data_IF_659024930686
#
_entry.id   IF_659024930686
#
_cell.length_a   1.000
_cell.length_b   1.000
_cell.length_c   1.000
_cell.angle_alpha   90.00
_cell.angle_beta   90.00
_cell.angle_gamma   90.00
#
_symmetry.space_group_name_H-M   'P 1'
#
loop_
_entity.id
_entity.type
_entity.pdbx_description
1 polymer ?
#
# COMPACT_ATOMS: atom_id res chain seq x y z
N UNK A 1 7.68 4.42 -29.90
CA UNK A 1 9.26 3.51 -29.10
C UNK A 1 9.68 4.75 -29.15
N UNK A 2 9.74 4.97 -27.35
CA UNK A 2 11.09 5.80 -26.93
C UNK A 2 12.37 4.85 -26.50
N UNK A 3 13.31 4.70 -27.49
CA UNK A 3 14.99 4.12 -26.90
C UNK A 3 14.70 4.89 -25.78
N UNK A 4 14.63 4.21 -24.47
CA UNK A 4 15.42 4.96 -23.55
C UNK A 4 16.42 4.43 -23.62
N UNK A 5 17.40 5.70 -23.34
CA UNK A 5 18.96 5.95 -23.51
C UNK A 5 19.52 4.73 -22.76
N UNK A 6 20.70 4.13 -23.69
CA UNK A 6 21.39 3.00 -22.66
C UNK A 6 22.07 3.96 -21.50
N UNK A 7 22.00 3.52 -20.64
CA UNK A 7 22.75 3.98 -18.70
C UNK A 7 21.91 3.75 -17.92
N UNK A 8 20.19 3.66 -18.14
CA UNK A 8 19.67 3.42 -16.60
C UNK A 8 19.77 1.60 -16.34
N UNK A 9 20.27 1.70 -15.32
CA UNK A 9 20.27 0.27 -15.05
C UNK A 9 21.25 -1.03 -15.40
N UNK A 10 22.77 -0.88 -15.73
CA UNK A 10 23.10 -2.06 -15.67
C UNK A 10 23.43 -3.03 -14.50
N UNK A 11 22.63 -2.84 -13.41
CA UNK A 11 22.13 -3.76 -12.38
C UNK A 11 21.17 -3.88 -11.90
N UNK A 12 20.87 -5.20 -11.30
CA UNK A 12 19.56 -5.53 -11.06
C UNK A 12 19.16 -4.39 -9.97
N UNK A 13 17.98 -3.68 -10.87
CA UNK A 13 17.12 -2.60 -10.24
C UNK A 13 16.63 -2.99 -9.13
N UNK A 14 16.23 -1.90 -8.09
CA UNK A 14 15.56 -2.29 -7.11
C UNK A 14 13.81 -2.71 -7.10
N UNK A 15 13.81 -3.20 -8.68
CA UNK A 15 12.51 -4.00 -8.65
C UNK A 15 12.27 -5.39 -9.30
N UNK A 16 13.79 -5.99 -9.18
CA UNK A 16 14.08 -7.47 -9.56
C UNK A 16 14.01 -7.87 -8.43
N UNK A 17 12.73 -8.30 -8.12
CA UNK A 17 12.60 -9.42 -6.96
C UNK A 17 13.74 -10.49 -6.70
N UNK A 18 13.55 -11.53 -8.08
CA UNK A 18 14.80 -12.19 -8.43
C UNK A 18 14.55 -12.28 -9.64
N UNK A 19 15.78 -13.25 -10.57
CA UNK A 19 15.55 -13.29 -12.17
C UNK A 19 14.61 -13.92 -12.73
N UNK A 20 13.24 -14.45 -11.42
CA UNK A 20 12.29 -15.34 -12.02
C UNK A 20 11.07 -14.70 -11.40
N UNK A 21 11.20 -13.71 -10.94
CA UNK A 21 9.20 -12.69 -10.87
C UNK A 21 8.83 -12.07 -11.31
N UNK A 22 7.77 -11.74 -11.38
CA UNK A 22 7.37 -10.32 -12.76
C UNK A 22 7.66 -9.08 -12.25
N UNK A 23 7.97 -8.50 -13.35
CA UNK A 23 7.96 -7.50 -13.22
C UNK A 23 6.92 -6.73 -13.70
N UNK A 24 6.72 -5.63 -12.82
CA UNK A 24 5.25 -4.32 -13.38
C UNK A 24 6.00 -3.55 -14.25
N UNK A 25 5.69 -2.97 -15.34
CA UNK A 25 5.39 -1.92 -15.75
C UNK A 25 4.50 -1.25 -15.62
N UNK A 26 5.42 -0.08 -15.46
CA UNK A 26 4.70 1.57 -14.86
C UNK A 26 3.93 2.11 -15.48
N UNK A 27 4.61 1.95 -17.29
CA UNK A 27 4.05 2.86 -18.09
C UNK A 27 2.55 2.37 -18.36
N UNK A 28 2.37 1.12 -18.08
CA UNK A 28 1.01 0.14 -18.84
C UNK A 28 -0.39 0.85 -17.85
N UNK A 29 -0.10 1.61 -16.62
CA UNK A 29 -1.22 2.38 -16.21
C UNK A 29 -0.81 3.90 -16.70
N UNK A 30 -0.16 4.19 -17.13
CA UNK A 30 0.05 5.77 -17.28
C UNK A 30 -1.18 5.65 -19.21
N UNK A 31 -0.73 4.39 -20.12
CA UNK A 31 -1.18 4.37 -21.34
C UNK A 31 -2.92 4.47 -21.11
N UNK A 32 -3.19 4.03 -20.01
CA UNK A 32 -4.59 3.64 -20.01
C UNK A 32 -5.47 4.89 -19.92
N UNK A 33 -6.64 4.77 -20.19
CA UNK A 33 -7.46 5.93 -20.92
C UNK A 33 -6.89 7.43 -21.18
N UNK A 34 -6.07 7.43 -22.31
CA UNK A 34 -5.14 8.40 -22.86
C UNK A 34 -5.67 9.80 -22.47
N UNK A 35 -5.64 9.98 -20.75
CA UNK A 35 -5.71 11.06 -20.28
C UNK A 35 -4.44 11.57 -20.11
N UNK A 36 -3.84 12.50 -19.39
CA UNK A 36 -3.15 13.24 -18.16
C UNK A 36 -3.37 13.17 -16.95
N UNK A 37 -2.34 12.97 -16.18
CA UNK A 37 -2.45 12.94 -14.83
C UNK A 37 -3.26 14.42 -14.48
N UNK A 38 -3.91 13.95 -13.60
CA UNK A 38 -5.22 15.03 -13.15
C UNK A 38 -4.44 15.69 -11.75
N UNK A 39 -3.60 16.71 -11.80
CA UNK A 39 -2.56 17.64 -11.22
C UNK A 39 -3.05 18.40 -10.21
N UNK A 40 -4.42 18.80 -11.11
CA UNK A 40 -5.26 19.90 -9.71
C UNK A 40 -5.99 18.89 -8.90
N UNK A 41 -6.97 17.14 -9.28
CA UNK A 41 -6.92 16.95 -8.45
C UNK A 41 -6.03 16.45 -7.11
N UNK A 42 -4.37 16.09 -7.53
CA UNK A 42 -3.84 15.54 -6.49
C UNK A 42 -3.35 17.06 -5.57
N UNK A 43 -3.00 18.35 -6.17
CA UNK A 43 -2.71 19.01 -4.78
C UNK A 43 -3.79 19.85 -3.79
N UNK A 44 -5.24 19.21 -4.11
CA UNK A 44 -6.32 19.38 -3.50
C UNK A 44 -5.47 18.56 -2.11
N UNK A 45 -4.77 17.69 -2.00
CA UNK A 45 -4.52 17.12 -1.10
C UNK A 45 -3.05 17.70 -0.47
N UNK A 46 -2.99 18.77 -0.46
CA UNK A 46 -2.27 19.47 0.15
C UNK A 46 -2.07 20.10 1.79
N UNK A 47 -1.64 19.78 2.46
CA UNK A 47 -1.87 19.57 4.01
C UNK A 47 -2.70 18.82 4.70
N UNK A 48 -3.52 18.31 3.60
CA UNK A 48 -4.20 16.94 4.23
C UNK A 48 -3.27 15.93 5.09
N UNK A 49 -3.98 15.01 5.58
CA UNK A 49 -3.66 13.59 6.67
C UNK A 49 -3.94 12.32 6.01
N UNK A 50 -3.12 11.56 5.78
CA UNK A 50 -3.76 10.00 5.60
C UNK A 50 -3.91 9.17 6.35
N UNK A 51 -4.92 8.87 7.32
CA UNK A 51 -5.44 8.04 8.67
C UNK A 51 -6.21 7.00 8.39
N UNK A 52 -6.93 6.58 7.14
CA UNK A 52 -7.62 5.54 6.94
C UNK A 52 -7.72 5.62 5.25
N UNK A 53 -7.89 4.23 5.36
CA UNK A 53 -8.17 3.54 3.76
C UNK A 53 -9.18 4.30 3.15
N UNK A 54 -10.38 4.16 3.18
CA UNK A 54 -11.62 4.59 3.26
C UNK A 54 -11.90 6.12 2.52
N UNK A 55 -10.78 7.19 2.72
CA UNK A 55 -10.45 8.57 2.68
C UNK A 55 -10.89 8.73 1.19
N UNK A 56 -10.31 8.31 0.55
CA UNK A 56 -9.99 8.28 -0.51
C UNK A 56 -11.00 7.54 -1.52
N UNK A 57 -11.72 8.32 -2.83
CA UNK A 57 -12.20 7.76 -4.04
C UNK A 57 -11.22 6.86 -4.72
N UNK A 58 -11.85 6.17 -5.54
CA UNK A 58 -11.32 5.50 -7.03
C UNK A 58 -10.44 6.64 -7.59
N UNK A 59 -10.89 7.87 -7.83
CA UNK A 59 -10.45 8.73 -9.02
C UNK A 59 -8.79 8.95 -8.21
N UNK A 60 -9.13 9.03 -7.17
CA UNK A 60 -7.94 10.02 -6.18
C UNK A 60 -6.32 8.87 -6.01
N UNK A 61 -7.26 7.57 -5.56
CA UNK A 61 -6.48 5.95 -5.92
C UNK A 61 -5.82 6.13 -7.14
N UNK A 62 -6.24 6.20 -8.21
CA UNK A 62 -5.72 5.88 -10.05
C UNK A 62 -4.88 7.04 -9.97
N UNK A 63 -5.23 8.46 -10.02
CA UNK A 63 -4.09 9.53 -9.68
C UNK A 63 -3.03 9.51 -9.40
N UNK A 64 -3.03 9.16 -7.57
CA UNK A 64 -2.24 8.73 -6.99
C UNK A 64 -0.98 7.70 -7.54
N UNK A 65 -1.48 6.72 -7.85
CA UNK A 65 -1.06 5.30 -8.30
C UNK A 65 -0.20 5.86 -9.95
N UNK A 66 -1.09 6.80 -10.53
CA UNK A 66 0.00 7.20 -12.20
C UNK A 66 0.76 8.00 -11.83
N UNK A 67 0.74 8.98 -10.58
CA UNK A 67 1.66 9.78 -10.56
C UNK A 67 3.24 9.02 -10.05
N UNK A 68 2.79 7.42 -8.81
CA UNK A 68 3.45 7.29 -8.54
C UNK A 68 4.48 6.49 -9.76
N UNK A 69 3.67 6.19 -10.71
CA UNK A 69 4.31 5.40 -12.10
C UNK A 69 4.82 6.35 -12.82
N UNK A 70 4.60 7.76 -12.89
CA UNK A 70 5.44 8.61 -13.43
C UNK A 70 6.98 9.02 -12.76
N UNK A 71 6.97 9.01 -11.25
CA UNK A 71 7.79 9.08 -10.58
C UNK A 71 8.80 7.83 -10.67
N UNK A 72 8.33 5.95 -11.35
CA UNK A 72 9.15 5.65 -11.49
C UNK A 72 9.62 5.47 -12.43
N UNK A 73 9.46 5.92 -13.55
CA UNK A 73 10.23 6.22 -14.70
C UNK A 73 10.73 7.39 -15.48
N UNK A 74 10.62 8.67 -14.33
CA UNK A 74 11.74 9.78 -14.65
C UNK A 74 12.62 9.83 -13.22
N UNK A 75 13.30 10.86 -13.70
CA UNK A 75 14.22 11.38 -12.88
C UNK A 75 13.66 12.59 -12.18
N UNK A 76 12.33 12.13 -11.48
CA UNK A 76 11.33 13.63 -10.97
C UNK A 76 12.20 13.99 -9.74
N UNK A 77 13.01 12.96 -9.06
CA UNK A 77 13.99 13.32 -8.16
C UNK A 77 15.28 13.87 -8.23
N UNK A 78 15.62 14.00 -9.60
CA UNK A 78 17.23 15.01 -9.77
C UNK A 78 16.30 16.83 -9.29
N UNK A 79 14.75 16.92 -9.33
CA UNK A 79 14.34 18.27 -9.43
C UNK A 79 14.03 18.31 -7.71
N UNK A 80 14.95 17.64 -6.42
CA UNK A 80 14.08 18.01 -6.09
C UNK A 80 12.78 18.34 -4.88
N UNK A 81 12.19 17.88 -5.10
CA UNK A 81 10.68 18.48 -5.00
C UNK A 81 10.75 18.84 -3.59
N UNK A 82 10.93 18.10 -2.67
CA UNK A 82 10.99 17.97 -1.18
C UNK A 82 12.27 19.16 -0.56
N UNK A 83 13.51 19.58 -1.23
CA UNK A 83 13.84 20.51 -0.51
C UNK A 83 13.31 21.84 -0.21
N UNK A 84 14.45 21.56 1.18
CA UNK A 84 13.88 22.44 2.42
C UNK A 84 13.18 21.41 3.54
N UNK A 85 12.16 20.57 3.04
CA UNK A 85 11.26 19.92 3.84
C UNK A 85 11.95 18.94 4.91
N UNK A 86 11.37 18.73 6.04
CA UNK A 86 11.30 18.29 7.09
C UNK A 86 10.22 16.91 7.62
N UNK A 87 10.81 15.89 7.40
CA UNK A 87 9.84 14.78 8.14
C UNK A 87 9.60 13.71 8.83
N UNK A 88 8.88 13.91 9.81
CA UNK A 88 9.36 13.15 11.27
C UNK A 88 8.95 11.81 10.99
N UNK A 89 9.68 10.65 10.90
CA UNK A 89 9.35 9.56 11.19
C UNK A 89 9.12 8.79 12.51
N UNK A 90 8.06 9.04 13.70
CA UNK A 90 7.50 8.00 14.65
C UNK A 90 7.50 6.89 14.50
N UNK A 91 7.84 5.93 14.87
CA UNK A 91 7.66 4.28 14.87
C UNK A 91 7.96 3.94 16.60
N UNK A 92 6.81 4.44 16.84
CA UNK A 92 6.73 3.78 18.36
C UNK A 92 6.34 1.87 18.39
N UNK A 93 6.32 1.08 17.09
CA UNK A 93 6.30 0.14 16.53
C UNK A 93 7.12 -0.60 15.48
N UNK A 94 7.54 -1.29 16.19
CA UNK A 94 8.87 -1.68 14.90
C UNK A 94 8.33 -1.77 13.23
N UNK A 95 9.31 -1.35 12.53
CA UNK A 95 8.29 -1.50 11.16
C UNK A 95 10.21 -1.09 10.16
N UNK A 96 10.55 -2.32 9.81
CA UNK A 96 11.74 -2.26 9.12
C UNK A 96 11.91 -1.68 7.68
N UNK A 97 10.84 -2.63 6.95
CA UNK A 97 9.91 -1.93 5.53
C UNK A 97 9.28 -0.75 5.67
N UNK A 98 8.73 -0.52 6.63
CA UNK A 98 7.45 0.77 6.10
C UNK A 98 8.66 1.75 6.84
N UNK A 99 9.34 1.85 8.11
CA UNK A 99 10.02 3.04 8.08
C UNK A 99 10.85 3.35 6.81
N UNK A 100 11.64 2.53 6.69
CA UNK A 100 12.82 2.82 5.46
C UNK A 100 12.53 2.80 3.91
N UNK A 101 11.34 2.50 3.99
CA UNK A 101 10.61 3.23 2.40
C UNK A 101 10.31 4.37 2.37
N UNK A 102 9.85 4.80 3.81
CA UNK A 102 9.47 6.15 3.55
C UNK A 102 10.42 6.89 3.80
N UNK A 103 11.55 6.62 4.65
CA UNK A 103 12.73 7.26 4.58
C UNK A 103 13.65 7.19 3.16
N UNK A 104 13.49 6.66 2.63
CA UNK A 104 14.28 6.64 1.05
C UNK A 104 13.52 7.32 0.45
N UNK A 105 11.90 7.41 0.12
CA UNK A 105 11.09 8.11 -0.21
C UNK A 105 11.21 9.22 -0.14
N UNK A 106 11.72 10.01 1.23
CA UNK A 106 11.67 11.33 1.72
C UNK A 106 13.27 11.96 1.17
N UNK A 107 14.31 11.25 1.10
CA UNK A 107 15.76 11.36 1.24
C UNK A 107 16.00 11.77 -0.44
N UNK A 108 15.38 10.42 -1.52
CA UNK A 108 15.33 10.60 -2.52
C UNK A 108 14.89 11.43 -3.21
N UNK A 109 13.76 12.37 -2.66
CA UNK A 109 13.20 14.04 -3.10
C UNK A 109 14.15 15.20 -2.70
N UNK A 110 14.79 14.82 -1.94
CA UNK A 110 15.95 15.94 -1.24
C UNK A 110 15.36 16.35 0.07
N UNK A 111 14.51 15.83 0.36
CA UNK A 111 14.14 16.26 2.05
C UNK A 111 14.50 15.23 2.73
N UNK A 112 14.43 15.96 4.16
CA UNK A 112 14.82 15.91 5.38
C UNK A 112 14.57 14.70 6.36
N UNK A 113 15.05 14.03 7.16
CA UNK A 113 14.46 12.70 7.96
C UNK A 113 14.94 12.95 9.53
N UNK A 114 13.72 13.37 10.25
CA UNK A 114 14.06 13.39 11.74
C UNK A 114 13.26 12.13 12.29
N UNK A 115 14.02 10.99 12.77
CA UNK A 115 13.22 9.52 12.67
C UNK A 115 13.72 9.34 14.15
N UNK A 116 12.58 8.72 14.62
CA UNK A 116 12.35 8.32 15.62
C UNK A 116 11.90 6.42 15.63
N UNK A 117 13.14 5.96 16.06
CA UNK A 117 13.02 4.52 15.38
C UNK A 117 12.20 3.40 16.40
N UNK A 118 12.55 4.22 17.34
CA UNK A 118 11.72 3.17 18.73
C UNK A 118 10.93 4.06 20.03
N UNK A 119 10.10 3.81 20.01
CA UNK A 119 9.02 4.61 21.15
C UNK A 119 9.76 4.64 22.56
N UNK A 120 10.62 3.80 23.10
CA UNK A 120 11.64 3.67 24.03
C UNK A 120 12.59 4.88 24.11
N UNK A 121 12.90 5.44 23.14
CA UNK A 121 13.93 6.60 23.08
C UNK A 121 13.25 7.85 23.10
N UNK A 122 12.00 7.88 23.48
CA UNK A 122 10.94 8.79 23.87
C UNK A 122 10.86 9.14 25.10
N UNK A 123 9.89 10.29 25.01
CA UNK A 123 8.87 10.51 26.39
C UNK A 123 7.85 9.56 26.48
N UNK A 124 7.12 9.18 25.48
CA UNK A 124 6.31 8.43 25.85
C UNK A 124 6.83 7.10 26.59
N UNK A 125 8.05 6.81 26.71
CA UNK A 125 8.84 6.02 27.13
C UNK A 125 8.94 6.31 28.83
N UNK A 126 8.68 7.43 29.25
CA UNK A 126 8.54 8.48 30.68
C UNK A 126 7.10 8.52 30.92
N UNK A 127 6.04 8.44 30.38
CA UNK A 127 4.86 8.13 30.38
C UNK A 127 4.22 9.48 29.89
N UNK A 128 4.93 10.22 28.81
CA UNK A 128 4.52 11.31 28.19
C UNK A 128 3.33 11.12 27.39
N UNK A 129 2.51 11.60 27.37
CA UNK A 129 1.29 11.53 26.18
C UNK A 129 1.22 11.76 25.24
N UNK A 130 0.37 11.40 23.93
CA UNK A 130 0.64 11.18 22.85
C UNK A 130 0.50 12.62 22.17
N UNK A 131 -0.49 13.34 22.84
CA UNK A 131 -1.22 14.42 22.94
C UNK A 131 -0.03 15.52 22.70
N UNK A 132 0.94 15.52 24.07
CA UNK A 132 1.72 16.52 24.39
C UNK A 132 2.86 16.16 23.45
N UNK A 133 3.26 14.96 22.92
CA UNK A 133 4.38 14.55 21.88
C UNK A 133 3.70 14.88 20.72
N UNK A 134 2.31 15.51 19.97
CA UNK A 134 1.90 15.80 19.13
C UNK A 134 2.12 17.44 18.78
N UNK A 135 1.93 18.12 20.00
CA UNK A 135 2.06 19.70 20.20
C UNK A 135 3.63 19.53 20.37
N UNK A 136 4.85 19.06 20.66
CA UNK A 136 6.07 19.44 20.78
C UNK A 136 6.30 19.35 18.90
N UNK A 137 5.78 17.98 18.20
CA UNK A 137 6.00 17.82 16.92
C UNK A 137 6.03 19.13 15.89
N UNK A 138 4.29 19.89 16.10
CA UNK A 138 4.15 21.20 15.19
C UNK A 138 5.15 22.07 15.37
N UNK A 139 6.65 21.60 15.87
CA UNK A 139 7.86 23.12 16.06
C UNK A 139 8.92 22.20 15.21
N UNK A 140 8.92 21.06 14.99
CA UNK A 140 10.04 19.95 14.58
C UNK A 140 10.39 19.55 13.24
N UNK A 141 8.61 19.79 12.37
CA UNK A 141 8.99 19.24 11.45
C UNK A 141 7.67 19.82 10.03
N UNK A 142 7.62 19.48 9.26
CA UNK A 142 6.50 19.47 7.88
C UNK A 142 5.11 18.98 7.62
N UNK A 143 6.01 17.67 8.52
CA UNK A 143 4.60 16.43 8.30
C UNK A 143 5.30 15.15 8.97
N UNK A 144 4.62 14.64 9.82
CA UNK A 144 4.62 13.70 10.28
C UNK A 144 4.30 12.03 10.02
N UNK A 145 4.78 10.95 9.70
CA UNK A 145 4.60 9.68 9.48
C UNK A 145 4.71 8.89 11.24
N UNK A 146 3.52 8.09 11.32
CA UNK A 146 3.71 7.51 12.68
C UNK A 146 3.06 6.09 12.53
N UNK A 147 3.77 5.19 13.20
CA UNK A 147 3.38 3.73 13.76
C UNK A 147 3.41 3.85 14.85
N UNK A 148 2.18 3.03 15.34
CA UNK A 148 1.61 2.81 16.96
C UNK A 148 0.97 0.91 17.20
N UNK A 149 1.45 0.92 18.32
CA UNK A 149 0.75 -0.24 18.31
C UNK A 149 -0.45 -0.16 19.39
N UNK A 150 -1.30 0.61 19.52
CA UNK A 150 -2.36 1.09 19.63
C UNK A 150 -2.95 1.74 18.86
N UNK A 151 -4.54 1.27 18.68
CA UNK A 151 -5.48 1.54 17.46
C UNK A 151 -5.86 2.97 17.25
N UNK A 152 -6.24 3.90 18.85
CA UNK A 152 -6.37 4.97 19.20
C UNK A 152 -5.56 5.85 18.93
N UNK A 153 -4.30 5.36 19.03
CA UNK A 153 -3.38 6.62 19.11
C UNK A 153 -2.91 7.37 17.73
N UNK A 154 -3.34 7.15 16.45
CA UNK A 154 -3.97 8.04 15.48
C UNK A 154 -5.14 9.17 15.42
N UNK A 155 -5.98 9.02 16.39
CA UNK A 155 -6.88 10.30 17.05
C UNK A 155 -6.22 10.94 18.16
N UNK A 156 -5.58 10.19 19.36
CA UNK A 156 -4.79 11.18 20.37
C UNK A 156 -3.80 11.97 19.96
N UNK A 157 -3.10 11.70 19.04
CA UNK A 157 -1.81 12.53 18.53
C UNK A 157 -2.39 13.57 17.47
N UNK A 158 -3.49 13.39 16.85
CA UNK A 158 -4.27 14.31 15.82
C UNK A 158 -4.62 15.37 17.16
N UNK A 159 -5.11 15.05 18.24
CA UNK A 159 -5.80 16.10 19.40
C UNK A 159 -4.93 17.41 19.48
N UNK A 160 -3.56 17.81 19.65
CA UNK A 160 -2.76 18.71 19.06
C UNK A 160 -1.85 19.02 17.84
N UNK A 161 -1.45 17.94 17.36
CA UNK A 161 -0.84 17.69 16.39
C UNK A 161 -1.52 18.62 15.25
N UNK A 162 -1.24 19.95 14.40
CA UNK A 162 -1.42 20.78 13.53
C UNK A 162 -1.27 20.19 12.66
N UNK A 163 0.32 19.46 11.94
CA UNK A 163 0.72 19.10 10.74
C UNK A 163 0.36 18.02 9.97
N UNK A 164 0.11 17.77 8.66
CA UNK A 164 -0.29 16.77 7.97
C UNK A 164 0.19 15.49 8.39
N UNK A 165 -0.80 14.42 9.01
CA UNK A 165 -0.23 13.31 9.56
C UNK A 165 -0.61 11.69 8.70
N UNK A 166 0.67 10.69 8.08
CA UNK A 166 0.63 9.85 7.34
C UNK A 166 0.42 8.59 8.35
N UNK A 167 -0.83 7.78 8.74
CA UNK A 167 -0.78 6.45 9.15
C UNK A 167 -0.30 5.58 8.64
N UNK A 168 1.01 5.31 9.28
CA UNK A 168 1.94 3.79 8.99
C UNK A 168 1.80 2.79 9.81
N UNK A 169 0.35 2.70 9.98
CA UNK A 169 0.04 1.08 10.91
C UNK A 169 -0.38 1.64 12.36
N UNK A 170 -1.52 1.46 12.37
CA UNK A 170 -2.18 1.54 14.58
C UNK A 170 -2.85 0.25 14.96
N UNK A 171 -1.99 0.01 15.63
CA UNK A 171 -2.41 -1.73 16.01
C UNK A 171 -3.16 -2.48 15.29
N UNK A 172 -4.62 -2.85 15.65
CA UNK A 172 -5.33 -3.25 14.71
C UNK A 172 -6.29 -2.55 14.07
N UNK A 173 -6.24 -1.39 13.65
CA UNK A 173 -6.74 -0.26 13.58
C UNK A 173 -6.44 -0.58 11.78
N UNK A 174 -5.87 0.69 11.23
CA UNK A 174 -5.82 0.79 9.35
C UNK A 174 -4.15 0.88 9.06
N UNK A 175 -3.75 0.57 7.94
CA UNK A 175 -2.94 0.61 7.35
C UNK A 175 -3.02 1.49 5.85
N UNK A 176 -3.33 2.60 5.72
CA UNK A 176 -3.78 2.77 4.79
C UNK A 176 -2.77 3.19 3.57
N UNK A 177 -1.59 3.73 3.69
CA UNK A 177 -0.50 3.56 2.94
C UNK A 177 0.04 2.26 1.93
N UNK A 178 -0.10 1.01 3.02
CA UNK A 178 -0.02 -0.54 2.48
C UNK A 178 -1.42 -0.61 1.46
N UNK A 179 -1.99 -0.19 1.65
CA UNK A 179 -3.36 0.05 0.43
C UNK A 179 -3.44 0.61 -0.50
N UNK A 180 -2.73 1.42 -0.37
CA UNK A 180 -1.96 2.34 -1.50
C UNK A 180 -1.10 1.59 -2.05
N UNK A 181 -0.01 1.33 -1.96
CA UNK A 181 1.10 0.20 -2.16
C UNK A 181 0.59 -1.13 -2.96
N UNK A 182 -0.69 -2.11 -1.93
CA UNK A 182 -1.09 -2.94 -3.14
C UNK A 182 -2.01 -2.74 -4.14
N UNK A 183 -2.32 -1.38 -4.30
CA UNK A 183 -3.49 -1.16 -5.49
C UNK A 183 -2.65 -0.65 -6.43
N UNK A 184 -1.73 0.20 -6.13
CA UNK A 184 -0.46 0.23 -7.48
C UNK A 184 0.11 -0.58 -7.92
N UNK A 185 0.21 -1.78 -7.45
CA UNK A 185 0.50 -3.16 -7.71
C UNK A 185 -0.27 -3.53 -8.71
N UNK A 186 -1.77 -3.64 -8.17
CA UNK A 186 -2.74 -4.41 -9.12
C UNK A 186 -3.07 -3.27 -10.04
N UNK A 187 -3.08 -2.06 -9.95
CA UNK A 187 -3.26 -1.21 -11.29
C UNK A 187 -2.02 -1.68 -12.21
N UNK A 188 -0.80 -1.60 -11.89
CA UNK A 188 0.33 -1.99 -12.80
C UNK A 188 0.16 -3.35 -13.39
N UNK A 189 -0.22 -3.96 -12.61
CA UNK A 189 -0.50 -5.86 -13.23
C UNK A 189 -1.96 -5.66 -14.20
N UNK A 190 -2.62 -4.80 -13.97
CA UNK A 190 -4.43 -5.19 -14.73
C UNK A 190 -4.65 -3.92 -14.78
N UNK A 191 -4.12 -2.72 -15.65
CA UNK A 191 -4.62 -1.38 -15.49
C UNK A 191 -6.10 -1.24 -16.02
N UNK A 192 -6.72 -1.80 -16.57
CA UNK A 192 -8.17 -2.01 -16.86
C UNK A 192 -8.85 -1.72 -15.24
N UNK A 193 -8.49 -1.86 -14.35
CA UNK A 193 -8.85 -2.04 -12.80
C UNK A 193 -8.58 -0.26 -12.88
N UNK A 194 -8.34 0.65 -13.49
CA UNK A 194 -8.12 1.99 -13.27
C UNK A 194 -9.75 2.81 -14.05
N UNK A 195 -10.12 1.82 -14.91
CA UNK A 195 -11.42 2.02 -15.32
C UNK A 195 -12.54 2.41 -14.54
N UNK A 196 -13.58 3.35 -15.24
CA UNK A 196 -14.35 3.57 -14.36
C UNK A 196 -15.74 2.33 -14.48
N UNK A 197 -15.63 1.51 -15.74
CA UNK A 197 -16.08 0.56 -16.10
C UNK A 197 -15.05 0.06 -16.26
N UNK A 198 -15.55 -2.09 -15.52
CA UNK A 198 -14.40 -2.39 -16.22
C UNK A 198 -15.57 -3.58 -16.80
N UNK A 199 -14.76 -4.10 -18.32
CA UNK A 199 -15.30 -5.29 -19.15
C UNK A 199 -15.48 -6.71 -18.03
N UNK A 200 -16.54 -7.36 -18.08
CA UNK A 200 -16.95 -8.60 -16.83
C UNK A 200 -15.91 -9.56 -17.03
N UNK A 201 -15.59 -10.04 -18.81
CA UNK A 201 -13.98 -10.78 -18.75
C UNK A 201 -12.09 -9.93 -18.30
N UNK A 202 -12.76 -8.86 -18.07
CA UNK A 202 -11.13 -8.22 -17.32
C UNK A 202 -11.73 -8.16 -15.46
N UNK A 203 -12.92 -8.10 -15.19
CA UNK A 203 -13.15 -8.00 -13.54
C UNK A 203 -11.78 -9.26 -13.20
N UNK A 204 -11.59 -8.80 -12.11
CA UNK A 204 -11.15 -10.14 -10.84
C UNK A 204 -11.61 -11.08 -9.71
N UNK A 205 -11.62 -11.93 -9.72
CA UNK A 205 -12.24 -12.81 -8.70
C UNK A 205 -10.85 -12.92 -7.34
N UNK A 206 -10.97 -11.85 -6.52
CA UNK A 206 -10.07 -11.44 -5.43
C UNK A 206 -10.62 -12.72 -4.36
N UNK A 207 -9.03 -13.35 -3.91
CA UNK A 207 -9.18 -14.46 -2.77
C UNK A 207 -8.25 -13.35 -1.56
N UNK A 208 -8.88 -13.92 -0.22
CA UNK A 208 -8.02 -12.84 0.89
C UNK A 208 -7.98 -14.01 1.83
N UNK A 209 -6.80 -14.58 2.48
CA UNK A 209 -6.46 -15.50 2.79
C UNK A 209 -5.80 -15.00 4.13
N UNK A 210 -6.44 -15.26 5.75
CA UNK A 210 -6.67 -14.98 6.72
C UNK A 210 -7.81 -14.39 7.25
N UNK A 211 -7.77 -12.99 8.39
CA UNK A 211 -8.60 -12.65 8.91
C UNK A 211 -8.47 -11.33 9.30
N UNK A 212 -8.92 -10.43 8.12
CA UNK A 212 -9.35 -9.22 7.27
C UNK A 212 -9.67 -8.71 8.45
N UNK A 213 -10.62 -9.02 9.50
CA UNK A 213 -11.41 -7.84 10.23
C UNK A 213 -10.52 -7.63 11.61
N UNK A 214 -9.12 -8.34 11.93
CA UNK A 214 -8.42 -8.28 12.98
C UNK A 214 -7.16 -7.56 12.23
N UNK A 215 -6.51 -7.74 11.42
CA UNK A 215 -5.37 -7.52 10.24
C UNK A 215 -5.50 -6.01 9.66
N UNK A 216 -4.98 -5.19 10.37
CA UNK A 216 -4.60 -3.44 9.72
C UNK A 216 -4.20 -3.53 8.11
N UNK A 217 -3.37 -3.95 7.98
CA UNK A 217 -3.35 -3.91 6.21
C UNK A 217 -4.12 -4.68 4.96
N UNK A 218 -4.71 -5.99 6.00
CA UNK A 218 -5.87 -6.97 5.30
C UNK A 218 -6.74 -5.66 5.28
N UNK A 219 -7.47 -5.62 6.24
CA UNK A 219 -8.44 -4.23 6.47
C UNK A 219 -8.67 -3.42 5.42
N UNK A 220 -7.42 -2.40 5.43
CA UNK A 220 -7.29 -1.58 4.96
C UNK A 220 -7.45 -1.49 3.04
N UNK A 221 -6.66 -2.56 2.85
CA UNK A 221 -6.81 -3.38 1.60
C UNK A 221 -8.17 -3.49 1.06
N UNK A 222 -9.08 -4.48 1.53
CA UNK A 222 -10.07 -4.64 1.43
C UNK A 222 -11.11 -3.54 1.22
N UNK A 223 -11.27 -2.53 2.61
CA UNK A 223 -12.07 -1.47 2.96
C UNK A 223 -11.39 -0.83 1.02
N UNK A 224 -10.29 -0.51 0.81
CA UNK A 224 -9.69 0.29 -0.83
C UNK A 224 -10.39 -0.91 -1.90
N UNK A 225 -10.81 -2.15 -2.03
CA UNK A 225 -10.90 -2.80 -2.98
C UNK A 225 -12.65 -2.54 -3.00
N UNK A 226 -13.25 -2.18 -2.16
CA UNK A 226 -14.87 -1.29 -2.13
C UNK A 226 -14.98 -0.01 -3.08
N UNK A 227 -13.97 0.61 -3.25
CA UNK A 227 -13.62 1.84 -4.14
C UNK A 227 -13.51 1.41 -5.42
N UNK A 228 -13.05 0.15 -5.98
CA UNK A 228 -12.95 -0.67 -7.16
C UNK A 228 -13.79 -1.79 -7.33
N UNK A 229 -15.22 -1.86 -6.95
CA UNK A 229 -16.45 -2.84 -7.04
C UNK A 229 -16.50 -3.09 -8.42
N UNK A 230 -16.15 -2.13 -9.07
CA UNK A 230 -16.69 -2.03 -10.79
C UNK A 230 -15.74 -3.22 -10.97
N UNK A 231 -14.69 -3.03 -11.01
CA UNK A 231 -13.47 -4.61 -11.48
C UNK A 231 -13.35 -5.14 -10.66
N UNK A 232 -13.80 -5.80 -9.74
CA UNK A 232 -14.21 -7.08 -9.03
C UNK A 232 -15.32 -7.88 -9.11
N UNK A 233 -15.16 -9.41 -9.68
CA UNK A 233 -16.06 -9.84 -9.77
C UNK A 233 -16.55 -10.48 -8.59
N UNK A 234 -16.42 -10.87 -7.86
CA UNK A 234 -16.19 -11.75 -6.78
C UNK A 234 -14.90 -11.37 -5.68
N UNK A 235 -15.47 -11.27 -4.48
CA UNK A 235 -14.41 -11.28 -3.23
C UNK A 235 -14.70 -13.01 -2.28
N UNK A 236 -13.33 -13.82 -2.09
CA UNK A 236 -13.76 -14.97 -1.40
C UNK A 236 -12.74 -14.55 0.18
N UNK A 237 -12.64 -14.69 0.46
CA UNK A 237 -12.08 -14.66 2.17
C UNK A 237 -12.60 -15.82 2.76
N UNK A 238 -10.56 -16.78 2.57
CA UNK A 238 -10.42 -17.99 3.12
C UNK A 238 -9.86 -18.04 4.78
N UNK A 239 -10.91 -18.12 5.81
CA UNK A 239 -10.76 -18.38 6.66
C UNK A 239 -10.75 -19.01 8.13
N UNK A 240 -10.12 -19.44 9.33
CA UNK A 240 -9.93 -20.60 9.92
C UNK A 240 -11.56 -20.09 10.95
N UNK A 241 -11.64 -18.64 11.02
CA UNK A 241 -12.64 -17.79 11.69
C UNK A 241 -14.16 -17.96 11.40
N UNK A 242 -15.25 -18.20 12.18
CA UNK A 242 -16.52 -17.89 11.64
C UNK A 242 -16.55 -16.99 11.09
N UNK A 243 -16.53 -15.76 11.84
CA UNK A 243 -16.76 -14.35 11.47
C UNK A 243 -15.17 -13.55 11.13
N UNK A 244 -14.65 -13.81 10.10
CA UNK A 244 -13.20 -13.24 9.96
C UNK A 244 -13.47 -12.06 9.21
N UNK A 245 -14.36 -11.13 9.47
CA UNK A 245 -14.62 -9.61 8.75
C UNK A 245 -14.67 -8.50 9.79
N UNK A 246 -14.80 -9.42 10.87
CA UNK A 246 -15.71 -8.94 12.40
C UNK A 246 -16.45 -7.25 11.59
N UNK A 247 -17.10 -6.66 12.75
CA UNK A 247 -18.37 -5.90 12.80
C UNK A 247 -18.24 -4.41 11.69
N UNK A 248 -17.03 -3.46 11.98
CA UNK A 248 -16.85 -2.83 10.88
C UNK A 248 -16.47 -3.26 9.50
N UNK A 249 -16.00 -4.26 9.60
CA UNK A 249 -15.36 -4.49 7.56
C UNK A 249 -16.76 -5.12 7.04
N UNK A 250 -18.22 -5.59 8.09
CA UNK A 250 -19.14 -6.56 7.71
C UNK A 250 -19.93 -5.41 7.23
N UNK A 251 -19.96 -4.20 8.29
CA UNK A 251 -20.74 -3.23 7.49
C UNK A 251 -20.39 -2.54 6.39
N UNK A 252 -19.32 -1.80 6.24
CA UNK A 252 -18.89 -1.39 4.84
C UNK A 252 -18.82 -2.69 3.55
N UNK A 253 -18.99 -4.25 3.74
CA UNK A 253 -19.42 -4.96 2.91
C UNK A 253 -21.07 -5.01 2.35
N UNK A 254 -21.43 -4.87 3.90
CA UNK A 254 -23.00 -5.02 3.67
C UNK A 254 -23.60 -3.42 2.38
N UNK A 255 -22.94 -2.59 2.53
CA UNK A 255 -22.96 -1.31 2.11
C UNK A 255 -22.99 -1.17 0.51
N UNK A 256 -21.90 -2.34 0.74
CA UNK A 256 -21.41 -2.56 -1.30
C UNK A 256 -21.98 -3.25 -1.86
N UNK A 257 -21.84 -3.02 -2.84
CA UNK A 257 -22.89 -3.90 -3.87
C UNK A 257 -21.63 -5.06 -4.47
N UNK A 258 -20.34 -5.28 -3.75
CA UNK A 258 -19.44 -6.75 -3.96
C UNK A 258 -19.65 -7.84 -3.50
N UNK A 259 -20.05 -8.97 -3.82
CA UNK A 259 -20.30 -10.34 -3.32
C UNK A 259 -19.08 -10.09 -2.59
N UNK A 260 -19.05 -10.51 -1.50
CA UNK A 260 -18.79 -11.04 -0.46
C UNK A 260 -18.80 -12.54 -0.09
N UNK A 261 -17.65 -13.87 -0.07
CA UNK A 261 -18.45 -15.08 0.13
C UNK A 261 -17.25 -15.29 1.35
N UNK A 262 -17.14 -16.31 2.31
CA UNK A 262 -16.44 -17.11 3.34
C UNK A 262 -16.49 -18.40 3.15
N UNK A 263 -14.87 -18.81 3.01
CA UNK A 263 -14.90 -20.34 3.47
C UNK A 263 -13.46 -20.36 4.30
N UNK A 264 -13.69 -22.03 4.80
CA UNK A 264 -12.54 -22.34 5.52
C UNK A 264 -11.69 -23.19 4.20
N UNK A 265 -10.97 -23.59 3.34
CA UNK A 265 -10.44 -24.32 2.74
C UNK A 265 -10.35 -23.73 1.17
N UNK A 266 -8.71 -23.30 0.80
CA UNK A 266 -8.36 -22.73 -0.16
C UNK A 266 -8.78 -23.74 -1.36
N UNK A 267 -8.63 -24.67 -1.09
CA UNK A 267 -8.52 -26.06 -2.58
C UNK A 267 -10.05 -25.67 -3.16
N UNK A 268 -11.11 -25.31 -2.25
CA UNK A 268 -12.32 -25.30 -2.99
C UNK A 268 -12.63 -23.78 -4.02
N UNK A 269 -11.66 -23.24 -3.87
CA UNK A 269 -11.14 -21.91 -4.85
C UNK A 269 -10.33 -21.44 -5.38
N UNK A 270 -8.57 -21.93 -4.78
CA UNK A 270 -8.05 -21.37 -5.24
C UNK A 270 -7.39 -21.52 -6.80
N UNK A 271 -8.34 -22.45 -7.63
CA UNK A 271 -8.14 -22.60 -9.39
C UNK A 271 -9.06 -21.77 -10.11
N UNK A 272 -9.78 -20.78 -9.05
CA UNK A 272 -10.83 -19.81 -9.80
C UNK A 272 -10.30 -18.26 -9.33
N UNK A 273 -9.39 -18.17 -8.41
CA UNK A 273 -8.52 -17.14 -8.04
C UNK A 273 -7.74 -16.29 -8.90
N UNK A 274 -7.97 -15.24 -9.37
CA UNK A 274 -7.14 -14.02 -10.32
C UNK A 274 -5.99 -13.54 -9.18
N UNK A 275 -6.06 -13.14 -7.62
CA UNK A 275 -5.44 -12.57 -7.06
C UNK A 275 -5.84 -13.13 -5.98
N UNK A 276 -4.34 -13.73 -4.89
CA UNK A 276 -4.52 -14.15 -3.94
C UNK A 276 -3.35 -13.16 -3.05
N UNK A 277 -4.67 -12.24 -2.32
CA UNK A 277 -3.84 -11.76 -0.92
C UNK A 277 -3.33 -12.35 0.25
N UNK A 278 -2.20 -13.02 0.37
CA UNK A 278 -2.33 -13.85 1.66
C UNK A 278 -1.58 -12.97 3.07
N UNK A 279 -2.09 -13.17 3.74
CA UNK A 279 -1.63 -12.82 4.65
C UNK A 279 -0.94 -13.93 6.12
N UNK A 280 -0.25 -13.15 6.96
CA UNK A 280 0.89 -14.28 7.92
C UNK A 280 -0.25 -14.70 8.77
N UNK A 281 -1.05 -14.21 9.41
CA UNK A 281 -1.30 -15.17 10.95
C UNK A 281 -2.85 -14.43 11.24
N UNK A 282 -3.79 -14.92 12.10
CA UNK A 282 -4.62 -14.71 12.56
C UNK A 282 -4.19 -13.95 14.33
N UNK A 283 -4.25 -13.12 14.58
CA UNK A 283 -3.92 -13.04 16.03
C UNK A 283 -5.37 -13.13 16.76
N UNK A 284 -5.08 -14.52 17.63
CA UNK A 284 -5.91 -15.14 18.44
C UNK A 284 -5.36 -14.38 20.04
N UNK A 285 -5.82 -13.42 20.37
CA UNK A 285 -5.25 -12.81 21.94
C UNK A 285 -4.11 -12.44 21.45
N UNK A 286 -3.52 -12.55 22.41
CA UNK A 286 -1.87 -12.23 22.35
C UNK A 286 -0.62 -13.25 21.75
N UNK A 287 -1.27 -14.56 21.50
CA UNK A 287 -0.61 -15.66 20.55
C UNK A 287 -0.67 -15.16 19.12
N UNK A 288 0.63 -15.25 18.82
CA UNK A 288 0.42 -15.36 16.78
C UNK A 288 0.33 -17.16 16.65
N UNK A 289 -1.12 -17.43 16.20
CA UNK A 289 -1.18 -18.99 16.07
C UNK A 289 -0.36 -18.73 14.27
N UNK A 290 -0.10 -19.99 14.00
CA UNK A 290 0.85 -20.59 12.54
C UNK A 290 -0.46 -21.16 12.31
N UNK A 291 -0.48 -20.09 10.80
CA UNK A 291 -1.72 -20.83 9.90
C UNK A 291 -1.75 -22.12 9.41
N UNK A 292 -2.75 -23.12 9.60
CA UNK A 292 -3.23 -24.49 9.09
C UNK A 292 -2.35 -24.97 7.93
N UNK A 293 -1.58 -25.85 8.18
CA UNK A 293 -0.93 -26.00 6.57
C UNK A 293 -1.46 -25.88 5.36
N UNK A 294 -2.74 -26.01 5.24
CA UNK A 294 -3.91 -26.73 4.14
C UNK A 294 -3.85 -24.78 3.92
N UNK A 295 -3.61 -23.95 4.36
CA UNK A 295 -3.71 -22.48 3.83
C UNK A 295 -2.24 -22.28 3.21
N UNK A 296 -1.41 -22.60 3.68
CA UNK A 296 -0.16 -22.36 2.79
C UNK A 296 0.16 -22.74 1.12
N UNK A 297 1.35 -21.21 1.07
CA UNK A 297 1.14 -21.68 -1.16
C UNK A 297 2.53 -22.08 -1.27
N UNK A 298 2.67 -22.98 -2.51
CA UNK A 298 3.75 -23.61 -2.64
C UNK A 298 3.66 -23.39 -4.46
N UNK A 299 5.24 -23.91 -5.03
CA UNK A 299 4.78 -23.97 -6.34
C UNK A 299 4.15 -24.65 -7.14
N UNK A 300 3.36 -25.80 -6.04
CA UNK A 300 3.20 -27.11 -6.74
C UNK A 300 1.36 -26.63 -6.70
N UNK A 301 1.23 -25.86 -5.87
CA UNK A 301 -0.56 -25.26 -5.57
C UNK A 301 -1.30 -25.18 -6.87
N UNK A 302 -2.47 -25.43 -6.94
CA UNK A 302 -3.33 -25.41 -8.08
C UNK A 302 -3.67 -23.70 -8.50
N UNK A 303 -2.55 -22.95 -8.66
CA UNK A 303 -3.21 -21.37 -9.10
C UNK A 303 -3.66 -22.06 -10.81
N UNK A 304 -4.24 -21.09 -10.99
CA UNK A 304 -4.92 -20.56 -12.55
C UNK A 304 -3.45 -19.83 -13.05
N UNK A 305 -3.13 -20.29 -14.56
CA UNK A 305 -1.41 -19.65 -15.43
C UNK A 305 -1.45 -18.25 -15.22
N UNK A 306 -2.41 -17.46 -14.79
CA UNK A 306 -2.29 -15.73 -14.94
C UNK A 306 -2.24 -15.26 -13.13
N UNK A 307 -2.42 -15.99 -12.33
CA UNK A 307 -2.86 -15.96 -11.12
C UNK A 307 -1.79 -15.03 -10.59
N UNK A 308 -1.88 -13.65 -9.62
CA UNK A 308 -0.83 -13.58 -9.09
C UNK A 308 -0.76 -13.69 -7.31
N UNK A 309 0.11 -13.84 -6.47
CA UNK A 309 0.44 -13.57 -4.97
C UNK A 309 0.74 -11.93 -4.72
N UNK A 310 -0.57 -11.70 -3.63
CA UNK A 310 0.32 -10.10 -3.28
C UNK A 310 0.47 -11.30 -1.55
N UNK A 311 1.45 -9.74 -0.99
CA UNK A 311 1.87 -9.98 0.25
C UNK A 311 2.20 -9.02 1.26
N UNK A 312 1.81 -8.19 2.50
CA UNK A 312 2.03 -7.14 2.96
C UNK A 312 3.61 -7.39 3.39
N UNK A 313 4.11 -8.56 3.68
CA UNK A 313 5.81 -8.34 4.34
C UNK A 313 5.28 -8.58 5.51
N UNK A 314 6.44 -8.98 6.50
CA UNK A 314 7.12 -10.52 5.89
C UNK A 314 6.54 -12.10 6.24
N UNK A 315 6.68 -12.39 5.23
CA UNK A 315 6.07 -13.68 5.31
C UNK A 315 6.55 -14.63 5.84
N UNK A 316 6.36 -15.83 6.50
CA UNK A 316 6.73 -16.95 7.33
C UNK A 316 6.50 -18.23 6.31
N UNK A 317 5.50 -19.33 7.19
CA UNK A 317 5.55 -20.58 5.90
C UNK A 317 3.98 -20.27 5.70
N UNK A 318 3.61 -19.41 5.40
CA UNK A 318 2.46 -19.15 4.57
C UNK A 318 2.74 -19.26 3.24
N UNK A 319 3.72 -18.63 2.95
CA UNK A 319 4.46 -18.28 1.57
C UNK A 319 5.81 -19.06 1.31
N UNK A 320 5.78 -20.56 0.54
CA UNK A 320 6.88 -21.19 0.75
C UNK A 320 7.84 -20.25 -0.42
N UNK A 321 9.16 -20.61 -0.18
CA UNK A 321 10.04 -20.22 -1.03
C UNK A 321 10.37 -20.71 -2.53
N UNK A 322 9.16 -21.66 -2.66
CA UNK A 322 9.78 -22.40 -3.95
C UNK A 322 8.68 -21.52 -5.11
N UNK A 323 7.62 -20.78 -4.83
CA UNK A 323 6.94 -19.58 -5.18
C UNK A 323 8.10 -18.84 -5.79
N UNK A 324 9.36 -18.38 -5.00
CA UNK A 324 10.10 -17.22 -5.27
C UNK A 324 10.45 -17.15 -6.68
N UNK A 325 10.55 -18.10 -7.82
CA UNK A 325 10.80 -18.37 -9.18
C UNK A 325 9.55 -18.79 -9.84
N UNK A 326 8.56 -18.55 -9.68
CA UNK A 326 7.29 -18.82 -10.53
C UNK A 326 6.86 -17.42 -10.88
N UNK A 327 5.71 -17.36 -11.69
CA UNK A 327 5.19 -16.24 -12.07
C UNK A 327 4.31 -15.60 -11.76
N UNK A 328 3.48 -16.26 -10.29
CA UNK A 328 2.55 -16.36 -9.46
C UNK A 328 3.19 -15.05 -8.39
N UNK A 329 4.67 -15.08 -8.76
CA UNK A 329 5.46 -13.79 -7.12
C UNK A 329 5.22 -12.68 -7.60
N UNK A 330 4.10 -11.78 -7.36
CA UNK A 330 4.51 -10.07 -7.17
C UNK A 330 4.81 -9.62 -5.82
N UNK A 331 4.50 -10.06 -4.67
CA UNK A 331 5.04 -9.52 -3.51
C UNK A 331 6.08 -9.18 -3.32
N UNK A 332 7.13 -9.34 -3.99
CA UNK A 332 8.56 -8.47 -3.95
C UNK A 332 8.08 -7.13 -4.78
N UNK A 333 7.80 -7.04 -6.31
CA UNK A 333 7.22 -5.96 -6.90
C UNK A 333 6.72 -5.20 -6.15
N UNK A 334 5.48 -6.10 -5.40
CA UNK A 334 4.48 -4.97 -4.70
C UNK A 334 5.45 -3.83 -3.49
N UNK A 335 6.21 -4.69 -2.99
CA UNK A 335 7.13 -4.01 -1.82
C UNK A 335 7.89 -3.21 -2.54
N UNK A 336 8.92 -3.11 -3.42
CA UNK A 336 9.12 -2.19 -4.13
C UNK A 336 8.43 -1.09 -4.89
N UNK A 337 7.47 -1.31 -5.59
CA UNK A 337 6.67 0.01 -5.52
C UNK A 337 6.20 1.01 -4.38
N UNK A 338 6.15 0.45 -3.31
CA UNK A 338 5.96 1.02 -2.07
C UNK A 338 6.88 2.57 -1.89
N UNK A 339 8.20 2.65 -2.43
CA UNK A 339 8.78 3.98 -2.31
C UNK A 339 7.90 4.88 -3.31
N UNK A 340 7.47 4.60 -4.70
CA UNK A 340 7.55 5.37 -5.44
C UNK A 340 5.93 6.09 -5.31
N UNK A 341 4.66 5.06 -4.47
CA UNK A 341 3.72 5.75 -4.07
C UNK A 341 3.50 6.71 -2.75
N UNK A 342 4.84 6.25 -1.91
CA UNK A 342 5.25 7.44 -0.96
C UNK A 342 5.46 8.11 -1.03
N UNK A 343 6.26 8.75 -2.55
CA UNK A 343 6.76 9.83 -2.77
C UNK A 343 5.73 10.52 -3.62
N UNK A 344 5.04 9.80 -4.40
CA UNK A 344 3.70 10.65 -4.64
C UNK A 344 2.96 11.10 -3.55
N UNK A 345 2.30 10.25 -2.12
CA UNK A 345 1.60 11.01 -1.64
C UNK A 345 2.50 12.21 -1.25
N UNK A 346 3.85 11.66 -0.28
CA UNK A 346 4.68 13.00 0.44
C UNK A 346 4.31 14.21 -0.50
N UNK A 347 4.69 14.14 -1.86
CA UNK A 347 4.62 15.56 -2.51
C UNK A 347 3.35 15.88 -2.63
N UNK A 348 2.55 15.66 -2.72
CA UNK A 348 1.05 15.90 -2.53
C UNK A 348 0.70 16.63 -1.40
N UNK A 349 1.01 15.98 -0.32
CA UNK A 349 0.84 16.73 1.21
C UNK A 349 1.47 17.59 1.75
N UNK A 350 2.58 17.41 1.13
CA UNK A 350 3.72 18.82 1.44
C UNK A 350 3.52 19.98 0.50
N UNK A 351 2.28 19.83 -0.41
CA UNK A 351 2.10 21.11 -1.79
C UNK A 351 3.31 21.16 -2.22
N UNK A 352 4.09 20.01 -3.19
CA UNK A 352 4.83 20.03 -4.01
C UNK A 352 4.31 19.46 -5.48
N UNK A 353 3.40 19.34 -5.69
CA UNK A 353 2.45 19.01 -7.11
C UNK A 353 3.30 20.12 -8.09
N UNK A 354 2.93 21.14 -7.68
CA UNK A 354 3.64 22.58 -8.15
C UNK A 354 5.43 22.14 -8.81
N UNK A 355 5.64 21.76 -8.23
CA UNK A 355 7.25 21.55 -8.25
C UNK A 355 7.81 20.63 -9.36
N UNK A 356 6.85 20.00 -10.10
CA UNK A 356 7.28 18.89 -11.00
C UNK A 356 7.32 19.80 -12.22
N UNK A 357 8.59 19.24 -13.09
CA UNK A 357 8.67 20.26 -14.20
C UNK A 357 7.57 19.92 -15.47
N UNK A 358 7.39 21.04 -15.92
CA UNK A 358 6.22 21.08 -17.19
C UNK A 358 6.62 20.23 -18.36
N UNK A 359 7.81 19.80 -18.33
CA UNK A 359 8.04 18.94 -19.23
C UNK A 359 8.17 17.68 -19.04
N UNK A 360 8.05 17.18 -17.83
CA UNK A 360 8.07 15.73 -17.03
C UNK A 360 6.19 15.88 -16.72
N UNK A 361 5.48 16.85 -16.73
CA UNK A 361 3.79 16.42 -16.65
C UNK A 361 3.55 16.32 -17.93
N UNK A 362 4.07 16.39 -18.73
CA UNK A 362 3.83 16.29 -20.70
C UNK A 362 4.32 15.02 -20.74
N UNK A 363 4.97 13.99 -20.42
CA UNK A 363 5.28 12.93 -20.78
C UNK A 363 4.18 11.51 -20.82
N UNK A 364 3.00 11.56 -20.00
CA UNK A 364 1.70 11.58 -20.07
C UNK A 364 1.02 11.55 -21.23
N UNK A 365 1.43 11.92 -22.38
CA UNK A 365 0.91 11.86 -23.61
C UNK A 365 0.60 11.14 -24.28
#
# INVERSE_FOLDING_TARGET
>A
MVELADGIHSGPGPFHSNSKGQRLDPSAILSTNAKRIDFDLLETLNGQSVVHAGQFDRETIVELARFAALLELSEVASHHPLDGKLVITAFFEASTRTRLSFESAVLRLDGKVLSVPDGRTTGAAKGESLEDIGEMMNTYGDLVIMRHTETDAVRRIRTNLQLPLINAGNGSGEHPTQALVDWYSLLKWRPALAAPEVPEAQRIHLGIVGTPGNMRAVKSFMRMALTFAAGISKITVVSEMADPLGAELATWVAESDLKVEVTNDIEDVIESLDVIYMNSIALLGDSYKTLDSRYRLHAESKLQPDAIILHPMARRSELDISLDGTPHNLYFAQAAGAVFIRQAILICLLGRVAAIPGGIRLLTQ
#
